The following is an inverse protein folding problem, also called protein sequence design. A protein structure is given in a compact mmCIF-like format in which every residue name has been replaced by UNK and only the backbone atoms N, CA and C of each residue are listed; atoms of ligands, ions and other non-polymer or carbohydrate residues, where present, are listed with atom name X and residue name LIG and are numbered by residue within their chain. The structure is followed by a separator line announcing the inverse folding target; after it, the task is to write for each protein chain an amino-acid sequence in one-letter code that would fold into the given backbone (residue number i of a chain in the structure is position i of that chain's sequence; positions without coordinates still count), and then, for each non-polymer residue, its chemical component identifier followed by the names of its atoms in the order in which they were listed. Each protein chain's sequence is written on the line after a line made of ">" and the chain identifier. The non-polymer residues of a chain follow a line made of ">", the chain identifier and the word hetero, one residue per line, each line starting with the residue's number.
data_IF_891475719649
#
_entry.id   IF_891475719649
#
_cell.length_a   1.000
_cell.length_b   1.000
_cell.length_c   1.000
_cell.angle_alpha   90.00
_cell.angle_beta   90.00
_cell.angle_gamma   90.00
#
_symmetry.space_group_name_H-M   'P 1'
#
loop_
_entity.id
_entity.type
_entity.pdbx_description
1 polymer ?
#
# COMPACT_ATOMS: atom_id res chain seq x y z
N UNK A 1 1.91 13.44 -1.31
CA UNK A 1 2.88 12.88 -1.81
C UNK A 1 1.96 11.52 -2.64
N UNK A 2 3.15 11.37 -4.03
CA UNK A 2 2.97 10.14 -5.11
C UNK A 2 4.32 9.28 -4.67
N UNK A 3 4.13 8.03 -5.27
CA UNK A 3 5.15 7.02 -5.03
C UNK A 3 6.08 7.34 -5.67
N UNK A 4 7.59 7.00 -5.57
CA UNK A 4 8.54 7.30 -6.35
C UNK A 4 8.77 5.90 -7.45
N UNK A 5 7.92 4.97 -7.35
CA UNK A 5 8.59 3.80 -7.63
C UNK A 5 7.93 3.82 -9.24
N UNK A 6 8.76 2.51 -9.93
CA UNK A 6 8.38 2.52 -11.20
C UNK A 6 7.17 1.70 -11.65
N UNK A 7 6.36 2.49 -12.33
CA UNK A 7 5.38 1.27 -13.07
C UNK A 7 5.99 -0.41 -13.23
N UNK A 8 7.18 -0.66 -13.46
CA UNK A 8 7.37 -1.77 -13.45
C UNK A 8 7.21 -3.06 -11.92
N UNK A 9 7.95 -2.11 -11.11
CA UNK A 9 8.22 -2.33 -9.80
C UNK A 9 6.34 -1.98 -8.85
N UNK A 10 5.78 -1.40 -9.48
CA UNK A 10 4.11 -1.27 -8.90
C UNK A 10 3.61 -2.83 -9.64
N UNK A 11 3.87 -3.32 -10.98
CA UNK A 11 3.29 -4.32 -11.10
C UNK A 11 4.10 -5.28 -10.70
N UNK A 12 4.84 -5.50 -10.17
CA UNK A 12 5.95 -6.99 -9.42
C UNK A 12 4.92 -6.43 -8.43
N UNK A 13 4.63 -5.40 -7.63
CA UNK A 13 4.29 -5.27 -5.84
C UNK A 13 2.86 -5.86 -5.55
N UNK A 14 2.20 -5.46 -6.94
CA UNK A 14 1.10 -5.55 -6.83
C UNK A 14 0.56 -7.28 -7.45
N UNK A 15 1.24 -8.19 -8.07
CA UNK A 15 1.65 -9.44 -8.06
C UNK A 15 1.69 -10.30 -6.68
N UNK A 16 3.03 -9.35 -6.06
CA UNK A 16 3.50 -9.95 -4.93
C UNK A 16 2.59 -10.02 -3.45
N UNK A 17 1.37 -8.80 -3.40
CA UNK A 17 0.32 -8.95 -2.76
C UNK A 17 -0.68 -9.49 -2.76
N UNK A 18 -1.15 -9.80 -4.19
CA UNK A 18 -2.06 -10.67 -4.32
C UNK A 18 -2.27 -11.75 -4.52
N UNK A 19 -0.68 -12.55 -4.77
CA UNK A 19 -0.52 -13.39 -3.90
C UNK A 19 -0.54 -14.11 -2.71
N UNK A 20 -0.61 -13.09 -2.12
CA UNK A 20 -0.64 -13.27 -0.67
C UNK A 20 -1.94 -13.01 0.25
N UNK A 21 -3.01 -13.04 -0.86
CA UNK A 21 -4.39 -13.09 -0.37
C UNK A 21 -4.23 -14.30 -0.05
N UNK A 22 -5.39 -14.88 0.95
CA UNK A 22 -5.64 -16.05 1.91
C UNK A 22 -6.47 -15.78 2.58
N UNK A 23 -6.85 -17.46 3.33
CA UNK A 23 -8.49 -17.16 3.52
C UNK A 23 -8.50 -16.93 5.24
N UNK A 24 -7.02 -16.30 5.78
CA UNK A 24 -7.08 -15.38 6.68
C UNK A 24 -6.19 -13.85 6.71
N UNK A 25 -6.44 -13.48 7.17
CA UNK A 25 -6.11 -11.84 7.28
C UNK A 25 -4.66 -11.95 8.68
N UNK A 26 -3.68 -10.86 8.22
CA UNK A 26 -2.79 -10.79 8.50
C UNK A 26 -3.08 -9.47 9.48
N UNK A 27 -2.86 -9.85 10.89
CA UNK A 27 -2.99 -8.96 11.84
C UNK A 27 -1.95 -7.80 11.61
N UNK A 28 -0.82 -7.84 11.52
CA UNK A 28 0.54 -7.32 11.75
C UNK A 28 0.16 -6.37 10.02
N UNK A 29 0.20 -6.88 9.05
CA UNK A 29 -0.17 -5.97 7.85
C UNK A 29 -1.39 -5.31 8.16
N UNK A 30 -2.13 -5.52 8.72
CA UNK A 30 -3.44 -4.29 8.56
C UNK A 30 -2.85 -3.14 9.87
N UNK A 31 -2.37 -3.85 10.65
CA UNK A 31 -1.76 -2.35 11.83
C UNK A 31 -0.60 -1.69 10.92
N UNK A 32 0.18 -2.08 10.28
CA UNK A 32 1.12 -1.31 9.55
C UNK A 32 0.21 -0.48 8.18
N UNK A 33 -0.38 -1.24 7.71
CA UNK A 33 -1.03 -0.49 6.64
C UNK A 33 -1.89 0.96 7.09
N UNK A 34 -2.60 0.63 8.34
CA UNK A 34 -3.22 2.08 8.95
C UNK A 34 -2.11 2.96 9.56
N UNK A 35 -1.03 2.87 9.78
CA UNK A 35 -0.10 3.50 10.06
C UNK A 35 0.68 4.22 8.93
N UNK A 36 0.82 3.25 7.60
CA UNK A 36 1.29 3.84 6.25
C UNK A 36 0.21 4.92 5.76
N UNK A 37 -1.08 4.52 6.13
CA UNK A 37 -2.13 5.85 5.50
C UNK A 37 -2.36 6.90 6.40
N UNK A 38 -1.51 7.14 7.62
CA UNK A 38 -1.77 7.94 8.37
C UNK A 38 -0.80 9.12 7.94
N UNK A 39 0.70 8.39 7.52
CA UNK A 39 1.69 8.86 8.25
C UNK A 39 2.38 9.01 6.53
N UNK A 40 1.81 8.37 5.20
CA UNK A 40 2.28 8.52 3.63
C UNK A 40 0.77 9.38 3.38
N UNK A 41 -0.18 9.03 4.41
CA UNK A 41 -1.81 9.98 3.56
C UNK A 41 -2.29 8.97 2.32
N UNK A 42 -3.17 9.31 2.16
CA UNK A 42 -4.33 9.24 0.60
C UNK A 42 -3.55 8.80 -0.59
N UNK A 43 -3.09 10.16 -1.38
CA UNK A 43 -2.46 10.45 -2.37
C UNK A 43 -1.14 9.34 -2.92
N UNK A 44 -0.52 9.35 -1.45
CA UNK A 44 0.68 7.97 -1.75
C UNK A 44 -0.22 7.00 -2.22
N UNK A 45 -1.22 6.04 -1.18
CA UNK A 45 -1.47 4.78 -1.07
C UNK A 45 -2.13 4.62 -2.41
N UNK A 46 -3.10 5.82 -2.83
CA UNK A 46 -3.50 6.14 -4.44
C UNK A 46 -2.81 5.97 -5.30
N UNK A 47 -1.67 6.62 -5.37
CA UNK A 47 -0.40 6.11 -6.74
C UNK A 47 0.12 4.93 -6.62
N UNK A 48 0.34 4.31 -4.84
CA UNK A 48 1.22 2.60 -5.40
C UNK A 48 -0.50 2.11 -5.80
N UNK A 49 -1.42 2.37 -5.29
CA UNK A 49 -2.68 1.31 -5.56
C UNK A 49 -2.99 1.35 -7.40
N UNK A 50 -2.71 2.64 -7.87
CA UNK A 50 -3.30 2.92 -9.17
C UNK A 50 -4.95 2.83 -9.26
N UNK A 51 -5.40 3.69 -8.41
CA UNK A 51 -7.00 3.44 -8.17
C UNK A 51 -7.15 4.94 -7.57
N UNK A 52 -8.50 5.09 -7.12
CA UNK A 52 -9.17 6.34 -6.89
C UNK A 52 -9.25 5.61 -5.10
N UNK A 53 -8.66 6.52 -4.05
CA UNK A 53 -8.98 6.17 -2.49
C UNK A 53 -10.41 7.35 -2.14
N UNK A 54 -11.29 7.95 -2.50
CA UNK A 54 -12.14 8.91 -2.40
C UNK A 54 -13.39 7.76 -1.58
N UNK A 55 -13.42 6.80 -1.81
CA UNK A 55 -14.60 5.84 -0.82
C UNK A 55 -13.89 5.42 0.67
N UNK A 56 -14.43 6.28 1.52
CA UNK A 56 -14.22 5.67 2.75
C UNK A 56 -14.65 4.12 3.29
N UNK A 57 -13.95 3.61 4.32
CA UNK A 57 -14.05 2.34 5.05
C UNK A 57 -16.64 2.96 5.93
N UNK A 58 -16.71 2.22 5.41
CA UNK A 58 -17.98 1.70 6.37
C UNK A 58 -17.73 1.86 8.29
N UNK A 59 -17.27 0.92 8.21
CA UNK A 59 -16.47 1.05 9.73
C UNK A 59 -16.20 2.41 10.62
N UNK A 60 -14.92 2.33 9.22
CA UNK A 60 -14.37 3.26 9.90
C UNK A 60 -14.11 4.33 9.20
N UNK A 61 -15.11 5.54 9.00
CA UNK A 61 -14.48 6.72 7.95
C UNK A 61 -13.29 6.96 7.94
N UNK A 62 -12.42 7.31 8.79
CA UNK A 62 -10.75 7.66 8.73
C UNK A 62 -10.02 7.06 7.72
N UNK A 63 -10.11 6.28 7.03
CA UNK A 63 -9.69 5.18 6.52
C UNK A 63 -10.37 5.03 4.99
N UNK A 64 -9.34 4.52 4.04
CA UNK A 64 -9.90 4.63 2.56
C UNK A 64 -10.71 3.09 2.63
N UNK A 65 -11.28 2.65 2.06
CA UNK A 65 -11.80 1.53 1.59
C UNK A 65 -10.74 0.62 0.76
N UNK A 66 -10.19 -0.03 1.37
CA UNK A 66 -9.25 -1.15 0.59
C UNK A 66 -9.84 -2.73 -0.02
N UNK A 67 -9.42 -3.17 -1.31
CA UNK A 67 -9.90 -4.23 -1.48
C UNK A 67 -8.72 -5.23 -0.64
N UNK A 68 -8.99 -6.54 -0.73
CA UNK A 68 -8.16 -7.71 -0.47
C UNK A 68 -7.13 -7.87 -1.04
N UNK A 69 -5.72 -7.91 -0.29
CA UNK A 69 -4.55 -7.55 -0.43
C UNK A 69 -3.67 -6.33 -1.21
N UNK A 70 -4.77 -5.41 -0.88
CA UNK A 70 -4.06 -3.99 -0.83
C UNK A 70 -3.43 -3.40 0.18
N UNK A 71 -4.10 -4.07 1.11
CA UNK A 71 -2.68 -3.85 2.30
C UNK A 71 -1.44 -4.00 2.76
N UNK A 72 -1.30 -5.18 1.66
CA UNK A 72 -0.50 -6.10 1.36
C UNK A 72 1.10 -5.11 0.67
N UNK A 73 0.11 -4.70 -0.64
CA UNK A 73 0.90 -4.12 -1.51
C UNK A 73 1.36 -2.69 -1.26
N UNK A 74 -0.13 -1.63 -0.50
CA UNK A 74 0.99 -0.45 0.73
C UNK A 74 2.09 -1.28 1.41
N UNK A 75 1.90 -2.32 2.10
CA UNK A 75 3.40 -2.46 2.92
C UNK A 75 4.41 -2.90 2.30
N UNK A 76 4.38 -3.17 1.14
CA UNK A 76 5.72 -3.74 -0.08
C UNK A 76 6.33 -2.42 -0.56
N UNK A 77 5.21 -2.18 -0.98
CA UNK A 77 5.13 0.04 -1.64
C UNK A 77 6.38 0.69 -0.66
N UNK A 78 6.38 0.78 0.81
CA UNK A 78 6.87 1.35 1.91
C UNK A 78 8.01 0.59 2.22
N UNK A 79 8.45 -0.74 1.93
CA UNK A 79 9.37 -1.31 2.04
C UNK A 79 10.48 -0.87 0.94
N UNK A 80 9.94 -1.22 -0.09
CA UNK A 80 10.88 -0.66 -1.54
C UNK A 80 11.56 0.54 -1.83
N UNK A 81 10.57 1.78 -1.75
CA UNK A 81 10.82 2.96 -1.64
C UNK A 81 12.02 3.31 -0.46
N UNK A 82 11.78 2.28 1.02
CA UNK A 82 13.06 2.24 1.91
C UNK A 82 14.16 1.88 1.71
N UNK A 83 14.19 0.40 0.45
CA UNK A 83 15.24 0.04 0.12
C UNK A 83 15.96 0.57 -1.10
N UNK A 84 15.07 1.70 -1.56
CA UNK A 84 15.28 2.38 -2.98
C UNK A 84 16.50 3.64 -1.98
N UNK A 85 15.62 4.31 -1.27
CA UNK A 85 16.94 4.94 -0.22
C UNK A 85 17.77 4.83 0.12
N UNK A 86 17.80 3.26 0.87
CA UNK A 86 18.78 2.76 1.60
C UNK A 86 20.25 2.42 0.22
N UNK A 87 19.64 2.29 -0.78
CA UNK A 87 20.73 1.84 -2.43
C UNK A 87 20.92 2.90 -2.48
N UNK A 88 20.57 4.76 -2.37
CA UNK A 88 21.17 5.72 -2.67
C UNK A 88 21.05 6.24 -4.05
N UNK A 89 19.27 5.59 -4.42
CA UNK A 89 18.90 5.85 -5.87
C UNK A 89 17.92 6.42 -5.78
N UNK A 90 17.86 7.66 -6.27
CA UNK A 90 16.36 8.49 -6.53
C UNK A 90 15.30 7.84 -7.00
#
# INVERSE_FOLDING_TARGET
>A
MKTTLSPEKLAQLHAEGNAKVGPFVNPYTIAKCKELLRDRGRDWAASVLLRDLSRNSAINPRFPWLNSGEEEILVLADLAEWDQLAAGMP
#
